data_IF_262444640874
#
_entry.id   IF_262444640874
#
_cell.length_a   1.000
_cell.length_b   1.000
_cell.length_c   1.000
_cell.angle_alpha   90.00
_cell.angle_beta   90.00
_cell.angle_gamma   90.00
#
_symmetry.space_group_name_H-M   'P 1'
#
loop_
_entity.id
_entity.type
_entity.pdbx_description
1 polymer ?
#
# COMPACT_ATOMS: atom_id res chain seq x y z
N UNK A 1 6.18 11.23 -19.00
CA UNK A 1 5.94 10.58 -17.61
C UNK A 1 5.82 12.09 -16.79
N UNK A 2 4.94 12.46 -16.19
CA UNK A 2 5.10 13.30 -14.81
C UNK A 2 6.29 13.78 -13.84
N UNK A 3 7.02 14.46 -13.41
CA UNK A 3 8.06 13.91 -12.55
C UNK A 3 7.09 13.77 -11.23
N UNK A 4 7.74 13.26 -9.94
CA UNK A 4 7.15 12.62 -8.97
C UNK A 4 6.79 13.64 -8.08
N UNK A 5 7.32 14.56 -7.89
CA UNK A 5 7.53 16.11 -7.08
C UNK A 5 6.61 16.60 -7.95
N UNK A 6 5.87 16.73 -8.95
CA UNK A 6 4.97 16.95 -9.71
C UNK A 6 3.14 16.68 -8.88
N UNK A 7 3.76 15.33 -8.96
CA UNK A 7 2.45 14.56 -8.19
C UNK A 7 2.25 14.63 -7.30
N UNK A 8 3.25 15.04 -6.17
CA UNK A 8 3.47 15.43 -4.90
C UNK A 8 2.54 16.40 -4.67
N UNK A 9 3.01 18.13 -5.41
CA UNK A 9 2.84 18.95 -5.18
C UNK A 9 1.02 19.35 -5.82
N UNK A 10 0.34 18.33 -6.81
CA UNK A 10 -0.85 18.62 -6.68
C UNK A 10 -1.70 17.64 -6.14
N UNK A 11 -1.15 16.77 -5.59
CA UNK A 11 -2.14 16.41 -4.21
C UNK A 11 -1.81 16.78 -2.89
N UNK A 12 -0.56 17.56 -2.55
CA UNK A 12 -0.83 18.54 -1.84
C UNK A 12 -1.88 19.35 -1.87
N UNK A 13 -1.67 20.59 -2.70
CA UNK A 13 -3.06 21.67 -3.57
C UNK A 13 -4.22 21.24 -3.67
N UNK A 14 -4.55 19.54 -3.99
CA UNK A 14 -5.90 18.94 -3.78
C UNK A 14 -6.12 18.41 -2.23
N UNK A 15 -5.51 18.68 -1.40
CA UNK A 15 -5.69 18.21 0.09
C UNK A 15 -5.93 19.70 0.62
N UNK A 16 -5.32 20.66 0.53
CA UNK A 16 -5.62 21.98 0.87
C UNK A 16 -6.69 22.76 0.63
N UNK A 17 -7.09 22.21 -0.87
CA UNK A 17 -8.44 22.94 -1.46
C UNK A 17 -9.31 22.05 -1.14
N UNK A 18 -9.66 20.80 -0.65
CA UNK A 18 -10.71 20.35 -0.12
C UNK A 18 -10.64 20.51 1.26
N UNK A 19 -9.56 20.82 2.54
CA UNK A 19 -9.76 21.45 3.95
C UNK A 19 -10.27 22.40 3.73
N UNK A 20 -9.94 23.61 2.70
CA UNK A 20 -10.60 24.93 2.62
C UNK A 20 -12.10 24.80 2.70
N UNK A 21 -12.37 23.61 1.35
CA UNK A 21 -13.62 23.44 1.28
C UNK A 21 -14.76 23.45 2.46
N UNK A 22 -14.29 22.11 2.97
CA UNK A 22 -14.83 21.34 4.19
C UNK A 22 -15.10 22.42 5.47
N UNK A 23 -13.91 23.33 5.44
CA UNK A 23 -13.88 24.65 6.66
C UNK A 23 -15.33 25.87 6.09
N UNK A 24 -15.89 25.80 5.02
CA UNK A 24 -16.62 26.77 4.56
C UNK A 24 -18.02 25.95 4.39
N UNK A 25 -18.07 24.84 4.82
CA UNK A 25 -19.62 24.04 4.28
C UNK A 25 -19.76 23.67 3.02
N UNK A 26 -18.36 23.61 1.64
CA UNK A 26 -18.99 23.34 -0.09
C UNK A 26 -18.72 22.02 0.58
N UNK A 27 -18.03 21.39 1.19
CA UNK A 27 -17.90 20.00 1.24
C UNK A 27 -17.90 18.94 2.53
N UNK A 28 -18.17 17.71 2.59
CA UNK A 28 -18.70 16.93 3.43
C UNK A 28 -17.76 15.69 3.78
N UNK A 29 -16.99 15.70 4.45
CA UNK A 29 -16.82 14.65 4.44
C UNK A 29 -17.93 13.48 5.52
N UNK A 30 -17.95 12.82 4.66
CA UNK A 30 -19.05 11.58 5.32
C UNK A 30 -18.49 10.65 5.87
N UNK A 31 -18.31 10.15 7.10
CA UNK A 31 -17.38 8.98 7.18
C UNK A 31 -18.53 7.74 7.95
N UNK A 32 -19.27 7.30 6.33
CA UNK A 32 -19.38 5.99 5.90
C UNK A 32 -18.61 4.80 5.37
N UNK A 33 -19.21 3.82 5.91
CA UNK A 33 -18.60 2.77 5.56
C UNK A 33 -18.23 2.40 3.83
N UNK A 34 -19.38 2.98 3.09
CA UNK A 34 -19.36 2.74 1.54
C UNK A 34 -18.39 3.69 0.69
N UNK A 35 -18.30 5.08 1.50
CA UNK A 35 -16.73 6.05 1.38
C UNK A 35 -15.58 5.23 1.68
N UNK A 36 -15.33 5.13 2.53
CA UNK A 36 -14.17 4.18 3.27
C UNK A 36 -13.98 2.67 1.86
N UNK A 37 -15.13 2.05 1.96
CA UNK A 37 -15.08 0.90 0.56
C UNK A 37 -14.28 1.42 -0.74
N UNK A 38 -15.07 2.63 -0.99
CA UNK A 38 -14.20 2.61 -2.39
C UNK A 38 -13.03 3.03 -2.16
N UNK A 39 -12.51 3.68 -0.91
CA UNK A 39 -11.11 4.14 -1.20
C UNK A 39 -10.23 2.61 -0.99
N UNK A 40 -10.90 1.72 -0.20
CA UNK A 40 -9.97 0.48 0.19
C UNK A 40 -10.07 0.29 -1.50
N UNK A 41 -11.18 -0.37 -2.12
CA UNK A 41 -10.70 -0.79 -3.23
C UNK A 41 -10.33 -0.33 -4.57
N UNK A 42 -10.03 0.55 -4.08
CA UNK A 42 -8.75 1.17 -4.99
C UNK A 42 -7.13 1.23 -4.28
N UNK A 43 -7.67 0.82 -3.33
CA UNK A 43 -5.92 0.74 -2.87
C UNK A 43 -5.83 -0.53 -2.93
N UNK A 44 -6.56 -1.81 -2.68
CA UNK A 44 -6.62 -3.16 -3.39
C UNK A 44 -5.98 -3.60 -4.51
N UNK A 45 -6.58 -3.01 -5.48
CA UNK A 45 -6.16 -2.57 -6.77
C UNK A 45 -4.61 -2.23 -7.22
N UNK A 46 -4.45 -1.48 -6.40
CA UNK A 46 -3.26 -0.90 -6.48
C UNK A 46 -1.70 -2.07 -5.82
N UNK A 47 -1.88 -2.48 -4.86
CA UNK A 47 -1.56 -3.63 -4.39
C UNK A 47 -1.56 -4.88 -5.20
N UNK A 48 -2.61 -5.23 -5.56
CA UNK A 48 -2.90 -6.43 -6.84
C UNK A 48 -1.82 -6.00 -7.95
N UNK A 49 -1.85 -4.83 -8.67
CA UNK A 49 -0.75 -4.55 -9.62
C UNK A 49 1.04 -4.59 -9.03
N UNK A 50 1.00 -3.70 -7.81
CA UNK A 50 2.25 -4.03 -7.14
C UNK A 50 3.06 -5.62 -7.17
N UNK A 51 1.68 -6.31 -6.73
CA UNK A 51 2.06 -7.75 -6.49
C UNK A 51 2.29 -8.81 -8.22
N UNK A 52 1.51 -8.40 -8.99
CA UNK A 52 1.60 -8.97 -10.37
C UNK A 52 2.94 -8.50 -10.73
N UNK A 53 3.76 -7.15 -10.06
CA UNK A 53 4.92 -6.44 -10.87
C UNK A 53 6.04 -7.54 -10.41
N UNK A 54 5.91 -7.03 -9.19
CA UNK A 54 7.14 -8.18 -8.19
C UNK A 54 6.93 -9.46 -8.89
N UNK A 55 6.36 -10.53 -9.07
CA UNK A 55 5.76 -11.94 -9.86
C UNK A 55 6.59 -12.25 -10.84
N UNK A 56 6.13 -10.96 -12.27
CA UNK A 56 6.71 -10.88 -13.47
C UNK A 56 8.33 -10.36 -13.23
N UNK A 57 8.85 -9.76 -12.13
CA UNK A 57 10.57 -9.35 -12.52
C UNK A 57 10.75 -10.41 -11.41
N UNK A 58 10.08 -11.68 -10.95
CA UNK A 58 10.85 -12.62 -10.34
C UNK A 58 10.88 -14.23 -11.16
N UNK A 59 9.75 -13.98 -12.13
CA UNK A 59 10.38 -14.89 -12.99
C UNK A 59 11.00 -14.77 -13.93
N UNK A 60 10.81 -13.11 -14.76
CA UNK A 60 11.84 -13.10 -16.09
C UNK A 60 13.22 -13.04 -15.31
N UNK A 61 13.47 -11.97 -14.49
CA UNK A 61 15.07 -12.27 -14.03
C UNK A 61 15.99 -12.86 -12.88
N UNK A 62 15.51 -13.34 -12.23
CA UNK A 62 15.62 -14.01 -11.26
C UNK A 62 16.89 -14.79 -11.49
N UNK A 63 18.01 -14.70 -10.32
CA UNK A 63 19.25 -15.17 -10.55
C UNK A 63 19.99 -14.03 -11.21
N UNK A 64 19.96 -13.35 -11.73
CA UNK A 64 20.58 -12.34 -12.91
C UNK A 64 21.53 -11.64 -11.64
N UNK A 65 22.81 -11.49 -11.98
CA UNK A 65 23.98 -10.93 -11.22
C UNK A 65 23.85 -9.43 -11.03
N UNK A 66 22.86 -8.68 -12.33
CA UNK A 66 22.88 -6.94 -12.01
C UNK A 66 21.54 -7.21 -12.83
N UNK A 67 20.54 -6.28 -11.68
CA UNK A 67 19.12 -6.87 -11.90
C UNK A 67 18.32 -5.06 -11.37
N UNK A 68 18.39 -3.87 -12.54
CA UNK A 68 18.07 -3.10 -12.43
C UNK A 68 16.51 -2.90 -12.39
N UNK A 69 15.43 -3.41 -12.55
CA UNK A 69 14.26 -3.95 -12.64
C UNK A 69 13.63 -4.63 -11.29
N UNK A 70 14.37 -5.34 -11.19
CA UNK A 70 14.63 -5.27 -9.28
C UNK A 70 14.65 -4.03 -8.33
N UNK A 71 15.95 -3.06 -8.29
CA UNK A 71 15.99 -2.05 -7.89
C UNK A 71 14.80 -1.13 -7.77
N UNK A 72 14.14 -0.71 -9.11
CA UNK A 72 12.70 -0.31 -9.90
C UNK A 72 11.49 -0.88 -9.00
N UNK A 73 11.36 -1.79 -9.19
CA UNK A 73 10.31 -2.37 -8.57
C UNK A 73 10.17 -2.51 -6.89
N UNK A 74 11.21 -2.56 -5.95
CA UNK A 74 11.01 -2.99 -4.87
C UNK A 74 11.10 -1.56 -4.20
N UNK A 75 11.84 -0.51 -4.39
CA UNK A 75 12.05 1.07 -4.39
C UNK A 75 10.46 1.87 -4.75
N UNK A 76 9.40 1.28 -5.33
CA UNK A 76 8.67 1.59 -6.47
C UNK A 76 7.34 1.23 -5.01
N UNK A 77 7.56 0.09 -4.87
CA UNK A 77 6.76 -0.86 -4.34
C UNK A 77 6.75 -0.46 -2.79
N UNK A 78 7.82 0.23 -2.07
CA UNK A 78 8.56 0.56 -0.85
C UNK A 78 8.04 1.39 -0.54
N UNK A 79 7.80 2.97 -1.55
CA UNK A 79 6.59 4.17 -1.67
C UNK A 79 5.31 3.77 -1.82
N UNK A 80 5.23 3.43 -2.33
CA UNK A 80 3.86 3.01 -2.40
C UNK A 80 3.20 1.82 -0.80
N UNK A 81 3.66 0.98 -0.55
CA UNK A 81 3.27 0.38 0.83
C UNK A 81 3.48 1.75 1.85
N UNK A 82 4.51 2.37 2.28
CA UNK A 82 4.70 3.48 2.70
C UNK A 82 3.38 4.55 2.95
N UNK A 83 3.11 5.03 1.75
CA UNK A 83 2.61 5.54 1.75
C UNK A 83 0.77 5.79 1.69
N UNK A 84 0.42 4.34 1.82
CA UNK A 84 -0.81 3.66 2.11
C UNK A 84 -0.74 3.46 3.39
N UNK A 85 0.38 3.02 4.03
CA UNK A 85 0.14 2.67 5.30
C UNK A 85 0.09 4.12 6.49
N UNK A 86 0.78 4.94 5.60
CA UNK A 86 0.45 6.67 6.45
C UNK A 86 -1.24 6.93 6.43
N UNK A 87 -2.11 6.75 5.11
CA UNK A 87 -2.95 7.29 4.74
C UNK A 87 -3.99 6.57 5.35
N UNK A 88 -3.46 4.96 5.34
CA UNK A 88 -4.71 4.53 6.20
C UNK A 88 -4.32 3.84 7.40
N UNK A 89 -3.64 4.47 8.27
CA UNK A 89 -3.38 4.96 9.53
C UNK A 89 -4.29 6.30 9.56
N UNK A 90 -4.03 7.25 9.18
CA UNK A 90 -5.02 8.35 8.83
C UNK A 90 -6.74 8.09 8.95
N UNK A 91 -6.85 7.56 8.58
CA UNK A 91 -8.32 6.81 8.25
C UNK A 91 -8.87 6.34 8.99
N UNK A 92 -7.99 5.24 9.77
CA UNK A 92 -8.28 4.42 10.70
C UNK A 92 -8.63 4.90 11.73
N UNK A 93 -8.12 6.79 12.10
CA UNK A 93 -8.47 7.56 13.31
C UNK A 93 -9.76 8.06 12.92
N UNK A 94 -10.01 8.94 11.48
CA UNK A 94 -11.38 9.16 11.19
C UNK A 94 -12.58 7.89 11.50
N UNK A 95 -11.97 6.69 10.72
CA UNK A 95 -13.33 5.95 10.54
C UNK A 95 -13.51 5.08 11.91
N UNK A 96 -12.35 5.61 12.98
CA UNK A 96 -12.71 4.17 14.20
C UNK A 96 -13.94 4.15 14.66
N UNK A 97 -15.02 5.03 14.46
CA UNK A 97 -16.12 4.22 15.37
C UNK A 97 -16.71 3.74 14.45
N UNK A 98 -16.53 3.24 13.33
CA UNK A 98 -17.16 2.79 11.73
C UNK A 98 -16.93 1.25 11.94
N UNK A 99 -15.21 1.21 12.22
CA UNK A 99 -14.64 0.24 12.63
C UNK A 99 -14.48 -0.72 14.02
N UNK A 100 -14.64 -0.06 15.26
CA UNK A 100 -15.18 -0.32 16.21
C UNK A 100 -16.75 -1.46 16.13
N UNK A 101 -17.29 -0.26 15.35
CA UNK A 101 -18.86 -1.00 15.21
C UNK A 101 -18.75 -2.29 14.24
N UNK A 102 -18.23 -2.32 13.16
CA UNK A 102 -17.84 -3.44 12.45
C UNK A 102 -17.30 -4.83 13.20
N UNK A 103 -16.52 -4.43 14.06
CA UNK A 103 -15.62 -5.40 14.65
C UNK A 103 -14.06 -5.82 13.90
N UNK A 104 -13.42 -4.67 12.67
CA UNK A 104 -12.73 -4.45 11.86
C UNK A 104 -11.44 -3.64 12.60
N UNK A 105 -11.54 -3.05 13.48
CA UNK A 105 -10.24 -2.52 14.21
C UNK A 105 -9.42 -3.26 14.18
N UNK A 106 -8.67 -4.54 14.83
CA UNK A 106 -7.99 -4.97 14.88
C UNK A 106 -7.08 -5.79 13.67
N UNK A 107 -7.98 -6.23 12.79
CA UNK A 107 -7.35 -6.06 11.77
C UNK A 107 -6.83 -5.15 10.59
N UNK A 108 -7.66 -3.65 10.67
CA UNK A 108 -7.29 -2.59 10.12
C UNK A 108 -5.93 -2.39 10.80
N UNK A 109 -5.27 -2.87 11.92
CA UNK A 109 -4.10 -2.08 12.60
C UNK A 109 -3.11 -2.78 11.67
N UNK A 110 -3.35 -4.38 12.09
CA UNK A 110 -2.36 -5.62 11.51
C UNK A 110 -2.24 -5.21 9.56
N UNK A 111 -3.38 -4.55 9.43
CA UNK A 111 -3.27 -4.73 7.77
C UNK A 111 -1.97 -3.21 7.66
N UNK A 112 -2.30 -2.32 8.56
CA UNK A 112 -1.94 -0.67 8.02
C UNK A 112 0.31 -1.39 8.79
N UNK A 113 0.00 -2.48 9.67
CA UNK A 113 1.77 -3.07 10.42
C UNK A 113 2.20 -3.51 9.22
N UNK A 114 1.26 -4.50 8.30
CA UNK A 114 2.16 -5.45 7.34
C UNK A 114 2.33 -4.50 6.27
N UNK A 115 1.90 -3.44 5.89
CA UNK A 115 2.45 -2.30 4.69
C UNK A 115 3.42 -1.45 5.06
N UNK A 116 3.54 -0.78 6.44
CA UNK A 116 4.61 -0.06 7.20
C UNK A 116 6.30 -1.51 7.53
N UNK A 117 5.55 -2.88 7.65
CA UNK A 117 7.06 -3.47 7.78
C UNK A 117 7.55 -4.01 6.16
N UNK A 118 6.52 -4.07 5.25
CA UNK A 118 7.23 -4.05 3.47
C UNK A 118 7.95 -2.65 3.34
N UNK A 119 7.63 -1.34 3.79
CA UNK A 119 7.97 -0.57 3.86
C UNK A 119 9.33 -0.09 4.53
N UNK A 120 9.69 -0.56 5.56
CA UNK A 120 11.15 -0.56 6.29
C UNK A 120 12.44 -1.83 5.85
N UNK A 121 11.61 -2.34 5.02
CA UNK A 121 12.70 -3.35 4.66
C UNK A 121 14.10 -2.34 3.88
N UNK A 122 15.49 -2.16 4.14
CA UNK A 122 16.56 -1.66 4.04
C UNK A 122 17.37 -2.41 3.22
N UNK A 123 17.63 -3.16 2.26
CA UNK A 123 18.87 -4.09 1.79
C UNK A 123 19.47 -2.84 1.87
N UNK A 124 20.75 -3.10 1.39
CA UNK A 124 22.36 -2.43 1.03
C UNK A 124 21.95 -2.42 -0.65
N UNK A 125 21.90 -3.80 -1.08
CA UNK A 125 21.62 -3.89 -2.21
C UNK A 125 20.53 -4.80 -2.98
N UNK A 126 19.65 -4.58 -3.49
CA UNK A 126 18.18 -5.26 -3.74
C UNK A 126 18.73 -6.09 -4.87
N UNK A 127 18.40 -7.72 -5.01
CA UNK A 127 18.85 -8.70 -5.06
C UNK A 127 17.22 -9.40 -5.26
N UNK A 128 17.34 -10.17 -6.56
CA UNK A 128 16.45 -10.74 -7.01
C UNK A 128 16.54 -12.43 -7.07
N UNK A 129 17.11 -13.04 -6.91
CA UNK A 129 18.03 -14.37 -6.36
C UNK A 129 16.46 -15.08 -6.57
N UNK A 130 17.09 -16.72 -7.16
CA UNK A 130 15.93 -17.23 -7.18
C UNK A 130 15.63 -17.56 -5.93
N UNK A 131 14.17 -18.08 -6.17
CA UNK A 131 13.42 -18.22 -4.59
C UNK A 131 13.81 -19.08 -4.10
N UNK A 132 14.25 -20.58 -4.38
CA UNK A 132 15.07 -21.50 -3.83
C UNK A 132 16.64 -21.26 -3.49
N UNK A 133 17.23 -20.03 -3.94
CA UNK A 133 18.57 -19.83 -4.00
C UNK A 133 19.17 -20.09 -2.42
N UNK A 134 20.17 -21.02 -2.33
CA UNK A 134 20.97 -20.88 -0.98
C UNK A 134 22.11 -19.52 -0.76
N UNK A 135 22.73 -18.83 -1.98
CA UNK A 135 23.43 -18.05 -1.91
C UNK A 135 23.12 -16.57 -2.34
N UNK A 136 21.47 -16.36 -2.70
CA UNK A 136 21.47 -15.04 -3.23
C UNK A 136 19.77 -14.86 -2.01
N UNK A 137 19.62 -13.50 -1.73
CA UNK A 137 18.62 -13.63 -0.88
C UNK A 137 17.80 -12.67 -2.49
N UNK A 138 16.15 -13.28 -1.96
CA UNK A 138 15.16 -12.65 -2.99
C UNK A 138 14.34 -11.25 -2.19
N UNK A 139 14.74 -10.20 -2.15
CA UNK A 139 14.06 -9.00 -1.44
C UNK A 139 13.09 -8.47 -2.35
N UNK A 140 12.36 -9.27 -3.33
CA UNK A 140 11.08 -9.07 -3.76
C UNK A 140 10.46 -9.87 -3.13
N UNK A 141 10.50 -10.93 -3.00
CA UNK A 141 9.75 -12.16 -2.73
C UNK A 141 9.50 -11.93 -1.32
N UNK A 142 10.50 -11.29 -0.30
CA UNK A 142 10.07 -10.83 1.12
C UNK A 142 9.62 -9.74 1.16
N UNK A 143 9.42 -8.24 0.36
CA UNK A 143 9.01 -7.47 0.29
C UNK A 143 7.18 -8.14 -0.08
N UNK A 144 7.09 -8.70 -1.28
CA UNK A 144 5.80 -10.15 -1.54
C UNK A 144 4.88 -10.17 -0.64
N UNK A 145 5.67 -10.77 -0.02
CA UNK A 145 5.31 -11.66 1.32
C UNK A 145 4.16 -10.54 2.31
N UNK A 146 5.42 -9.26 2.78
CA UNK A 146 4.57 -8.12 3.59
C UNK A 146 2.77 -7.03 2.62
N UNK A 147 3.12 -7.40 1.33
CA UNK A 147 2.33 -6.92 0.41
C UNK A 147 0.86 -7.50 0.46
N UNK A 148 1.56 -9.00 0.07
CA UNK A 148 0.45 -10.31 -0.20
C UNK A 148 -0.51 -9.98 1.13
N UNK A 149 0.26 -9.95 2.57
CA UNK A 149 -0.27 -10.16 3.46
C UNK A 149 -1.10 -8.91 3.60
N UNK A 150 -0.61 -7.51 3.67
CA UNK A 150 -1.37 -6.60 3.74
C UNK A 150 -2.77 -6.54 2.70
N UNK A 151 -2.79 -7.35 1.47
CA UNK A 151 -3.89 -7.43 0.87
C UNK A 151 -4.78 -8.33 1.26
N UNK A 152 -4.27 -9.29 1.76
CA UNK A 152 -5.65 -10.40 2.20
C UNK A 152 -6.07 -10.20 3.39
N UNK A 153 -5.56 -8.99 4.28
CA UNK A 153 -6.10 -8.41 5.51
C UNK A 153 -6.88 -7.21 4.69
N UNK A 154 -6.74 -5.71 3.57
CA UNK A 154 -7.62 -5.26 2.89
C UNK A 154 -8.88 -6.39 2.67
N UNK A 155 -8.60 -7.20 2.04
CA UNK A 155 -10.28 -8.16 1.36
C UNK A 155 -11.03 -8.35 2.38
N UNK A 156 -10.51 -8.99 3.61
CA UNK A 156 -11.50 -9.39 4.74
C UNK A 156 -12.05 -8.20 5.34
N UNK A 157 -10.90 -6.74 5.58
CA UNK A 157 -11.73 -5.68 6.03
C UNK A 157 -13.11 -5.27 5.35
N UNK A 158 -13.21 -5.07 3.46
CA UNK A 158 -14.14 -5.13 3.02
C UNK A 158 -15.02 -6.00 2.80
N UNK A 159 -15.04 -6.58 3.29
CA UNK A 159 -15.99 -7.85 3.63
C UNK A 159 -16.87 -8.12 5.08
N UNK A 160 -15.83 -7.23 5.62
CA UNK A 160 -16.91 -7.22 7.09
C UNK A 160 -17.71 -5.91 6.84
N UNK A 161 -16.91 -4.90 5.97
CA UNK A 161 -17.60 -3.91 6.15
C UNK A 161 -18.87 -3.50 5.19
N UNK A 162 -18.56 -4.32 4.45
CA UNK A 162 -20.26 -5.08 3.64
C UNK A 162 -21.08 -5.37 3.81
N UNK A 163 -20.97 -6.37 5.16
CA UNK A 163 -22.06 -6.92 5.91
C UNK A 163 -22.91 -5.98 6.80
#
# INVERSE_FOLDING_TARGET
MKPSESYYLDAMKALIDFNGRMTRGDAVFERRADNLLSTLDRIGKDLGAASNKIDEEIDMESGAWFDLGADDTFYFNKGQLYAYGLLLKALGQDFKPVLVEKGALNIWDRMVESMLEGAVLQPWVVINGETASLAQPNHLAEQGFYLLRARAQLEEITDILQK
#
